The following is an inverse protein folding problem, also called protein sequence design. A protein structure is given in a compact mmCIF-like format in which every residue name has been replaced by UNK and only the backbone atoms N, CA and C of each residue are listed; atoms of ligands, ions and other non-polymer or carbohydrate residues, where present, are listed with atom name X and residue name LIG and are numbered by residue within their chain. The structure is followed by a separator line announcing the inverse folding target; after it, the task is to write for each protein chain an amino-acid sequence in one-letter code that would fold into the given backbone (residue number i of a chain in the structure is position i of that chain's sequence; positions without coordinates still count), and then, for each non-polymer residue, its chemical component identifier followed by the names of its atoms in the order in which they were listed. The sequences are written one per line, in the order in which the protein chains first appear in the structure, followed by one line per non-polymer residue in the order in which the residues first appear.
data_IF_536353818294
#
_entry.id   IF_536353818294
#
_cell.length_a   1.000
_cell.length_b   1.000
_cell.length_c   1.000
_cell.angle_alpha   90.00
_cell.angle_beta   90.00
_cell.angle_gamma   90.00
#
_symmetry.space_group_name_H-M   'P 1'
#
loop_
_entity.id
_entity.type
_entity.pdbx_description
1 polymer ?
#
# COMPACT_ATOMS: atom_id res chain seq x y z
N UNK A 1 1.70 5.14 7.03
CA UNK A 1 0.17 4.94 6.72
C UNK A 1 -0.26 6.18 7.46
N UNK A 2 -2.04 5.90 7.59
CA UNK A 2 -2.75 6.47 8.31
C UNK A 2 -3.78 5.79 9.49
N UNK A 3 -3.34 4.46 9.46
CA UNK A 3 -3.89 3.40 10.25
C UNK A 3 -2.88 3.85 12.02
N UNK A 4 -3.58 3.29 13.06
CA UNK A 4 -3.01 3.25 14.40
C UNK A 4 -2.11 2.31 14.49
N UNK A 5 -2.42 1.03 13.64
CA UNK A 5 -1.39 -0.79 13.61
C UNK A 5 -1.13 -0.96 12.71
N UNK A 6 -0.59 -1.57 12.44
CA UNK A 6 -0.43 -2.77 11.27
C UNK A 6 0.01 -4.06 11.58
N UNK A 7 -0.56 -4.85 12.32
CA UNK A 7 -0.20 -6.36 12.79
C UNK A 7 0.16 -7.51 12.24
N UNK A 8 0.25 -7.14 10.38
CA UNK A 8 0.68 -8.25 9.58
C UNK A 8 1.79 -7.64 8.55
N UNK A 9 2.06 -6.89 9.15
CA UNK A 9 3.40 -5.74 8.48
C UNK A 9 3.03 -5.64 6.71
N UNK A 10 1.88 -5.37 6.38
CA UNK A 10 1.26 -5.11 5.15
C UNK A 10 1.76 -3.70 4.78
N UNK A 11 2.12 -2.90 5.97
CA UNK A 11 2.12 -1.26 5.25
C UNK A 11 4.03 -0.83 5.40
N UNK A 12 3.90 0.35 4.54
CA UNK A 12 5.06 0.99 4.59
C UNK A 12 5.58 1.70 5.36
N UNK A 13 6.29 2.43 6.45
CA UNK A 13 6.20 3.36 7.10
C UNK A 13 6.24 4.55 6.62
N UNK A 14 5.72 5.33 5.44
CA UNK A 14 5.93 6.55 5.06
C UNK A 14 4.99 7.26 6.29
N UNK A 15 5.24 8.99 6.19
CA UNK A 15 4.64 9.45 6.87
C UNK A 15 3.75 9.55 6.47
N UNK A 16 2.29 9.96 7.13
CA UNK A 16 1.45 10.38 6.89
C UNK A 16 0.38 11.29 6.76
N UNK A 17 0.80 11.44 4.93
CA UNK A 17 0.08 12.61 4.01
C UNK A 17 -1.81 12.76 4.15
N UNK A 18 -2.38 13.52 4.41
CA UNK A 18 -3.85 13.11 4.24
C UNK A 18 -4.38 13.76 2.73
N UNK A 19 -5.13 12.36 2.05
CA UNK A 19 -5.22 12.47 0.99
C UNK A 19 -7.19 12.70 0.62
N UNK A 20 -7.54 13.95 0.44
CA UNK A 20 -8.68 13.63 0.09
C UNK A 20 -9.64 12.93 -0.64
N UNK A 21 -10.77 12.36 -0.06
CA UNK A 21 -10.95 11.71 -1.14
C UNK A 21 -13.09 12.27 -0.89
N UNK A 22 -13.46 12.16 -1.81
CA UNK A 22 -15.38 12.46 -2.08
C UNK A 22 -15.84 12.32 -0.92
N UNK A 23 -17.07 13.02 -0.48
CA UNK A 23 -17.98 12.80 0.97
C UNK A 23 -18.95 11.93 0.46
N UNK A 24 -19.31 11.77 -0.66
CA UNK A 24 -20.50 10.74 -1.05
C UNK A 24 -19.83 9.73 -2.20
N UNK A 25 -20.39 8.64 -2.62
CA UNK A 25 -20.69 7.47 -3.82
C UNK A 25 -20.50 6.78 -3.37
N UNK A 26 -20.46 5.52 -3.91
CA UNK A 26 -20.57 3.59 -3.98
C UNK A 26 -19.46 3.50 -2.83
N UNK A 27 -18.64 4.12 -2.77
CA UNK A 27 -17.50 3.24 -1.36
C UNK A 27 -17.39 4.27 -0.01
N UNK A 28 -18.12 5.18 -0.38
CA UNK A 28 -18.48 5.90 1.16
C UNK A 28 -18.37 5.57 2.37
N UNK A 29 -17.10 5.17 3.31
CA UNK A 29 -16.72 4.74 4.91
C UNK A 29 -16.11 3.79 4.62
N UNK A 30 -15.61 3.03 3.05
CA UNK A 30 -14.85 2.37 3.52
C UNK A 30 -13.39 2.73 2.62
N UNK A 31 -12.56 1.78 3.39
CA UNK A 31 -11.22 2.44 2.86
C UNK A 31 -9.88 1.07 2.15
N UNK A 32 -9.55 2.04 1.57
CA UNK A 32 -8.21 1.01 0.87
C UNK A 32 -7.25 1.19 0.78
N UNK A 33 -5.74 0.41 0.28
CA UNK A 33 -4.21 0.63 0.36
C UNK A 33 -3.85 0.56 -1.09
N UNK A 34 -2.81 1.01 -1.20
CA UNK A 34 -2.63 0.99 -2.62
C UNK A 34 -0.81 0.82 -2.73
N UNK A 35 -0.68 -0.54 -3.17
CA UNK A 35 0.47 -1.26 -3.92
C UNK A 35 1.55 0.05 -4.14
N UNK A 36 2.77 -0.19 -3.50
CA UNK A 36 4.50 1.10 -3.25
C UNK A 36 4.45 0.91 -5.26
N UNK A 37 3.70 0.70 -5.83
CA UNK A 37 4.18 1.11 -7.61
C UNK A 37 3.03 2.08 -8.33
N UNK A 38 1.94 2.71 -7.09
CA UNK A 38 0.86 3.99 -7.57
C UNK A 38 1.32 4.83 -7.05
N UNK A 39 1.19 6.02 -7.73
CA UNK A 39 1.61 7.18 -7.10
C UNK A 39 -0.07 7.50 -6.68
N UNK A 40 0.48 8.74 -5.30
CA UNK A 40 -0.53 8.94 -4.37
C UNK A 40 -0.01 10.11 -4.50
N UNK A 41 -1.15 11.52 -4.30
CA UNK A 41 -0.52 12.71 -4.30
C UNK A 41 -0.04 13.11 -3.03
N UNK A 42 1.16 13.80 -2.80
CA UNK A 42 1.58 13.53 -1.07
C UNK A 42 2.25 12.20 -0.36
N UNK A 43 2.85 11.09 -0.86
CA UNK A 43 3.05 10.16 -1.36
C UNK A 43 3.98 9.96 -1.94
N UNK A 44 5.48 9.31 -1.99
CA UNK A 44 6.97 8.82 -2.65
C UNK A 44 5.92 7.61 -2.89
N UNK A 45 6.66 7.15 -4.31
CA UNK A 45 6.62 5.53 -4.71
C UNK A 45 8.06 4.74 -4.96
N UNK A 46 7.65 3.95 -4.21
CA UNK A 46 9.16 3.50 -4.02
C UNK A 46 9.82 1.73 -4.64
N UNK A 47 8.24 1.37 -4.82
CA UNK A 47 8.25 0.08 -5.64
C UNK A 47 9.19 -0.94 -4.67
N UNK A 48 9.07 -0.98 -3.37
CA UNK A 48 9.54 -1.44 -2.70
C UNK A 48 11.21 -2.01 -2.71
N UNK A 49 11.66 -0.69 -2.92
CA UNK A 49 13.55 -0.39 -3.02
C UNK A 49 13.82 1.10 -2.51
N UNK A 50 14.69 0.46 -1.70
CA UNK A 50 15.43 1.85 -1.24
C UNK A 50 15.63 2.94 -1.87
N UNK A 51 16.59 2.54 -2.89
CA UNK A 51 17.18 3.45 -3.85
C UNK A 51 16.00 3.86 -5.08
N UNK A 52 15.04 2.75 -5.46
CA UNK A 52 13.79 3.71 -5.97
C UNK A 52 13.35 4.88 -5.19
N UNK A 53 12.80 4.21 -3.57
CA UNK A 53 12.54 5.19 -2.88
C UNK A 53 13.34 6.70 -2.40
N UNK A 54 14.38 6.57 -2.36
CA UNK A 54 15.42 8.23 -1.97
C UNK A 54 15.10 8.57 -3.22
N UNK A 55 15.27 7.96 -4.75
CA UNK A 55 14.61 8.81 -5.99
C UNK A 55 13.58 9.39 -5.76
N UNK A 56 12.08 8.66 -5.22
CA UNK A 56 11.50 9.40 -5.53
C UNK A 56 11.10 10.92 -5.28
N UNK A 57 9.96 11.64 -6.14
CA UNK A 57 9.82 12.59 -5.58
C UNK A 57 8.43 12.38 -4.21
N UNK A 58 8.13 13.58 -3.68
CA UNK A 58 6.67 13.35 -3.40
C UNK A 58 5.84 13.77 -4.26
N UNK A 59 4.79 12.56 -4.58
CA UNK A 59 4.06 13.10 -5.94
C UNK A 59 3.05 14.20 -5.73
N UNK A 60 3.14 15.16 -6.89
CA UNK A 60 1.73 16.31 -6.51
C UNK A 60 0.37 15.63 -7.55
N UNK A 61 0.43 14.29 -8.70
CA UNK A 61 -0.75 13.48 -8.93
C UNK A 61 -0.88 12.32 -8.07
N UNK A 62 -1.82 11.67 -8.73
CA UNK A 62 -2.37 10.23 -8.14
C UNK A 62 -2.46 9.80 -9.09
N UNK A 63 -2.29 8.51 -9.67
CA UNK A 63 -2.54 7.43 -10.35
C UNK A 63 -4.05 7.44 -10.69
N UNK A 64 -4.70 7.25 -12.33
CA UNK A 64 -5.98 7.28 -12.32
C UNK A 64 -6.80 6.35 -11.77
N UNK A 65 -6.52 4.85 -11.65
CA UNK A 65 -7.29 4.26 -10.78
C UNK A 65 -7.54 4.42 -9.22
N UNK A 66 -6.22 4.95 -8.83
CA UNK A 66 -6.52 5.49 -7.02
C UNK A 66 -7.51 7.06 -7.00
N UNK A 67 -6.97 8.05 -8.41
CA UNK A 67 -8.27 8.63 -8.34
C UNK A 67 -9.81 8.31 -8.52
N UNK A 68 -9.97 7.20 -9.20
CA UNK A 68 -11.40 6.71 -9.61
C UNK A 68 -11.80 5.98 -8.29
N UNK A 69 -11.11 5.57 -7.02
CA UNK A 69 -11.60 5.09 -5.85
C UNK A 69 -11.61 6.47 -4.84
N UNK A 70 -11.07 7.04 -4.84
CA UNK A 70 -11.25 7.83 -3.95
C UNK A 70 -12.12 8.64 -4.29
N UNK A 71 -12.59 9.46 -5.63
CA UNK A 71 -13.92 10.25 -6.14
C UNK A 71 -14.90 9.36 -6.11
N UNK A 72 -14.73 7.82 -6.18
CA UNK A 72 -16.31 7.10 -5.77
C UNK A 72 -16.44 7.17 -4.00
N UNK A 73 -15.54 8.01 -3.56
CA UNK A 73 -15.71 8.02 -1.36
C UNK A 73 -14.80 7.44 -0.82
N UNK A 74 -14.22 6.53 -1.15
CA UNK A 74 -13.08 5.24 -0.42
C UNK A 74 -12.23 6.35 -0.23
N UNK A 75 -11.61 6.08 1.35
CA UNK A 75 -10.33 6.37 1.90
C UNK A 75 -9.07 5.90 1.68
N UNK A 76 -8.05 6.44 1.52
CA UNK A 76 -6.52 5.75 1.14
C UNK A 76 -6.01 5.82 2.54
N UNK A 77 -5.64 5.03 3.08
CA UNK A 77 -4.99 4.20 4.35
C UNK A 77 -3.75 4.37 4.52
N UNK A 78 -2.94 3.53 3.30
CA UNK A 78 -1.41 3.71 3.39
C UNK A 78 -1.05 3.12 2.23
N UNK A 79 0.57 3.04 1.81
CA UNK A 79 1.62 2.19 0.34
C UNK A 79 1.58 0.87 1.37
N UNK A 80 1.29 -0.43 0.73
CA UNK A 80 1.25 -1.33 0.97
C UNK A 80 2.71 -1.99 -0.01
N UNK A 81 3.70 -2.84 0.99
CA UNK A 81 4.51 -3.93 0.68
C UNK A 81 4.47 -4.16 -0.79
N UNK A 82 5.45 -4.47 -1.45
CA UNK A 82 5.90 -5.13 -2.76
C UNK A 82 7.00 -5.75 -2.80
N UNK A 83 6.91 -7.03 -3.51
CA UNK A 83 8.63 -7.59 -3.94
C UNK A 83 9.15 -6.49 -4.54
N UNK A 84 10.62 -6.46 -4.09
CA UNK A 84 10.99 -5.44 -4.70
C UNK A 84 11.60 -5.23 -6.58
N UNK A 85 10.87 -4.02 -6.55
CA UNK A 85 10.41 -3.76 -8.08
C UNK A 85 9.87 -4.93 -8.65
N UNK A 86 8.26 -5.26 -8.26
CA UNK A 86 7.63 -6.61 -8.43
C UNK A 86 8.54 -7.68 -9.02
N UNK A 87 9.66 -7.88 -8.98
CA UNK A 87 10.63 -9.07 -9.29
C UNK A 87 10.21 -10.12 -8.30
N UNK A 88 9.66 -10.67 -7.96
CA UNK A 88 9.54 -12.14 -7.46
C UNK A 88 7.71 -12.34 -7.37
N UNK A 89 7.79 -13.76 -6.57
CA UNK A 89 6.59 -14.34 -6.67
C UNK A 89 6.04 -14.56 -5.02
N UNK A 90 7.40 -14.01 -4.25
CA UNK A 90 7.20 -14.75 -2.77
C UNK A 90 6.54 -14.01 -1.50
N UNK A 91 6.54 -12.60 -2.49
CA UNK A 91 6.08 -12.07 -1.34
C UNK A 91 7.25 -10.95 -0.45
N UNK A 92 7.70 -11.59 0.18
CA UNK A 92 9.45 -11.23 1.15
C UNK A 92 10.10 -10.22 0.54
N UNK A 93 10.56 -9.17 1.05
CA UNK A 93 11.02 -8.06 0.49
C UNK A 93 12.58 -7.99 1.66
N UNK A 94 13.91 -8.31 1.65
CA UNK A 94 15.11 -8.45 2.61
C UNK A 94 15.36 -6.60 3.16
N UNK A 95 14.25 -5.60 2.77
CA UNK A 95 14.61 -4.44 3.25
C UNK A 95 13.23 -3.73 4.63
N UNK A 96 12.28 -4.70 4.41
CA UNK A 96 11.11 -4.56 5.61
C UNK A 96 10.28 -5.95 5.97
N UNK A 97 10.00 -5.50 7.16
CA UNK A 97 9.63 -7.12 8.14
C UNK A 97 8.80 -7.61 7.02
N UNK A 98 8.46 -8.86 6.73
CA UNK A 98 7.92 -9.76 5.98
C UNK A 98 6.38 -9.70 6.39
N UNK A 99 5.68 -9.51 5.68
CA UNK A 99 4.16 -9.67 5.21
C UNK A 99 3.25 -10.93 5.67
N UNK A 100 2.77 -11.19 6.78
CA UNK A 100 1.95 -12.02 7.67
C UNK A 100 0.86 -12.97 6.80
N UNK A 101 0.71 -14.30 6.32
CA UNK A 101 0.06 -14.79 5.98
C UNK A 101 -1.07 -15.21 7.11
N UNK A 102 -2.15 -14.41 7.65
CA UNK A 102 -2.90 -14.63 8.52
C UNK A 102 -4.31 -15.87 8.49
N UNK A 103 -4.23 -16.68 7.04
CA UNK A 103 -4.68 -17.65 6.60
C UNK A 103 -3.62 -19.28 6.62
N UNK A 104 -2.86 -18.77 6.49
CA UNK A 104 -1.76 -19.66 6.73
C UNK A 104 -0.35 -19.38 7.70
N UNK A 105 -0.38 -19.76 8.85
CA UNK A 105 0.56 -19.15 9.66
C UNK A 105 1.71 -20.16 9.24
N UNK A 106 3.45 -19.41 9.02
CA UNK A 106 4.56 -20.13 8.61
C UNK A 106 4.43 -19.80 7.20
N UNK A 107 3.57 -19.72 6.62
CA UNK A 107 3.70 -19.72 5.36
C UNK A 107 3.64 -17.86 4.44
N UNK A 108 4.63 -18.09 3.61
CA UNK A 108 4.27 -16.70 2.73
C UNK A 108 3.20 -16.12 2.14
N UNK A 109 3.07 -14.96 2.12
CA UNK A 109 1.60 -13.97 1.43
C UNK A 109 1.75 -14.52 0.20
N UNK A 110 2.49 -14.63 -0.77
CA UNK A 110 2.93 -14.55 -2.45
C UNK A 110 3.31 -13.44 -2.85
N UNK A 111 3.64 -13.04 -3.77
CA UNK A 111 4.30 -11.69 -4.74
C UNK A 111 3.66 -11.57 -5.84
N UNK A 112 3.37 -10.47 -6.33
CA UNK A 112 4.39 -9.15 -5.87
C UNK A 112 3.59 -8.15 -4.72
N UNK A 113 2.36 -8.62 -5.14
CA UNK A 113 1.36 -7.91 -4.01
C UNK A 113 1.12 -8.17 -2.42
N UNK A 114 2.50 -8.49 -1.68
CA UNK A 114 2.19 -9.39 -0.71
C UNK A 114 1.83 -8.35 0.67
N UNK A 115 2.00 -7.41 0.54
CA UNK A 115 1.24 -6.54 1.23
C UNK A 115 -0.24 -6.18 1.61
N UNK A 116 -0.30 -5.79 -0.04
CA UNK A 116 -2.01 -6.06 -0.32
C UNK A 116 -2.71 -7.05 -0.08
N UNK A 117 -2.34 -8.09 -0.21
CA UNK A 117 -2.90 -9.31 0.08
C UNK A 117 -2.92 -9.42 1.64
N UNK A 118 -1.67 -9.33 2.51
CA UNK A 118 -1.82 -9.34 3.92
C UNK A 118 -2.36 -8.80 4.48
N UNK A 119 -3.05 -7.25 3.85
CA UNK A 119 -4.00 -6.13 4.88
C UNK A 119 -5.05 -6.87 4.59
N UNK A 120 -5.73 -7.24 3.21
CA UNK A 120 -6.94 -7.32 2.94
C UNK A 120 -7.40 -8.68 3.98
N UNK A 121 -6.47 -9.85 4.14
CA UNK A 121 -6.83 -10.69 4.62
C UNK A 121 -6.97 -10.68 6.10
N UNK A 122 -6.16 -9.49 6.90
CA UNK A 122 -6.74 -9.74 7.58
C UNK A 122 -7.38 -8.30 8.33
N UNK A 123 -7.73 -7.95 7.69
CA UNK A 123 -9.64 -6.44 7.65
C UNK A 123 -8.98 -5.58 8.08
#
# INVERSE_FOLDING_TARGET
MLLKSDPVNAFLAYEGAAVPSATTGPLKGLTFAVKDIFDVAGYPTGGGSPVKHAESPIHTETAPIVASMLAAGARFVGKTQTDELTFSMNGQNKHFPEPINVRAEGRITGGSSSGSAAAVAAG
#
